data_IF_462694786952
#
_entry.id   IF_462694786952
#
_cell.length_a   1.000
_cell.length_b   1.000
_cell.length_c   1.000
_cell.angle_alpha   90.00
_cell.angle_beta   90.00
_cell.angle_gamma   90.00
#
_symmetry.space_group_name_H-M   'P 1'
#
loop_
_entity.id
_entity.type
_entity.pdbx_description
1 polymer ?
#
# COMPACT_ATOMS: atom_id res chain seq x y z
N UNK A 1 -8.96 19.33 3.53
CA UNK A 1 -7.73 19.11 4.66
C UNK A 1 -8.72 17.84 4.62
N UNK A 2 -8.55 16.60 4.43
CA UNK A 2 -9.69 15.79 5.25
C UNK A 2 -8.29 15.47 6.53
N UNK A 3 -8.82 15.49 7.51
CA UNK A 3 -8.48 14.49 9.09
C UNK A 3 -8.84 13.26 8.97
N UNK A 4 -7.56 12.04 8.27
CA UNK A 4 -8.17 10.63 8.84
C UNK A 4 -8.15 10.73 10.28
N UNK A 5 -8.30 10.73 11.32
CA UNK A 5 -8.80 9.95 12.41
C UNK A 5 -9.48 9.44 12.39
N UNK A 6 -9.38 8.04 12.94
CA UNK A 6 -11.12 6.94 12.95
C UNK A 6 -9.90 5.95 13.24
N UNK A 7 -9.68 5.71 15.06
CA UNK A 7 -9.11 4.65 15.77
C UNK A 7 -9.85 3.98 16.14
N UNK A 8 -10.41 2.81 15.77
CA UNK A 8 -11.52 2.05 16.45
C UNK A 8 -10.60 0.54 16.39
N UNK A 9 -9.81 -0.05 16.94
CA UNK A 9 -9.55 -1.23 17.25
C UNK A 9 -10.53 -1.94 18.39
N UNK A 10 -11.29 -2.58 17.73
CA UNK A 10 -11.80 -3.88 18.28
C UNK A 10 -11.88 -5.09 17.83
N UNK A 11 -10.99 -5.64 18.16
CA UNK A 11 -10.46 -6.94 18.25
C UNK A 11 -11.05 -8.16 18.85
N UNK A 12 -12.49 -8.60 18.91
CA UNK A 12 -12.70 -9.81 19.01
C UNK A 12 -12.38 -11.07 19.06
N UNK A 13 -12.54 -12.04 19.34
CA UNK A 13 -11.15 -13.32 19.43
C UNK A 13 -12.29 -14.44 17.90
N UNK A 14 -11.59 -14.70 17.22
CA UNK A 14 -12.28 -15.17 15.84
C UNK A 14 -11.85 -16.29 15.70
N UNK A 15 -12.56 -17.17 16.06
CA UNK A 15 -12.91 -19.01 16.71
C UNK A 15 -12.36 -19.75 14.84
N UNK A 16 -11.24 -20.47 15.14
CA UNK A 16 -10.18 -20.74 13.83
C UNK A 16 -11.41 -22.37 13.18
N UNK A 17 -11.91 -21.69 11.87
CA UNK A 17 -12.27 -22.98 10.95
C UNK A 17 -11.81 -23.59 9.92
N UNK A 18 -11.15 -24.36 10.19
CA UNK A 18 -9.60 -25.24 9.49
C UNK A 18 -10.30 -26.27 8.56
N UNK A 19 -10.90 -25.32 7.16
CA UNK A 19 -10.90 -25.96 5.67
C UNK A 19 -10.74 -25.12 4.51
N UNK A 20 -9.91 -25.78 3.93
CA UNK A 20 -9.77 -24.45 2.44
C UNK A 20 -8.60 -23.42 2.88
N UNK A 21 -7.11 -23.88 2.48
CA UNK A 21 -5.88 -22.77 2.64
C UNK A 21 -6.24 -22.07 1.62
N UNK A 22 -7.23 -21.08 1.78
CA UNK A 22 -7.19 -20.28 1.23
C UNK A 22 -6.62 -18.70 2.23
N UNK A 23 -5.24 -18.83 1.84
CA UNK A 23 -4.51 -17.81 2.80
C UNK A 23 -5.33 -16.52 2.90
N UNK A 24 -6.28 -15.88 3.96
CA UNK A 24 -7.01 -14.84 3.85
C UNK A 24 -5.61 -13.52 4.15
N UNK A 25 -5.52 -13.12 2.98
CA UNK A 25 -4.32 -11.85 2.79
C UNK A 25 -5.55 -10.83 3.33
N UNK A 26 -4.67 -10.24 4.73
CA UNK A 26 -5.34 -8.78 4.98
C UNK A 26 -4.99 -7.46 4.84
N UNK A 27 -3.74 -7.65 4.04
CA UNK A 27 -4.00 -6.39 3.70
C UNK A 27 -1.76 -6.06 2.99
N UNK A 28 -1.30 -5.03 2.46
CA UNK A 28 0.13 -5.13 2.04
C UNK A 28 0.98 -4.07 2.84
N UNK A 29 2.30 -4.12 2.90
CA UNK A 29 3.49 -3.57 3.91
C UNK A 29 4.40 -2.78 2.55
N UNK A 30 3.97 -1.45 2.76
CA UNK A 30 4.78 -0.30 1.84
C UNK A 30 6.23 -0.23 2.94
N UNK A 31 7.33 -1.01 2.20
CA UNK A 31 9.02 -0.66 2.64
C UNK A 31 9.53 0.47 1.77
N UNK A 32 10.10 1.76 2.18
CA UNK A 32 10.91 2.12 1.04
C UNK A 32 12.26 2.72 2.06
N UNK A 33 13.38 3.20 1.13
CA UNK A 33 14.80 3.51 1.50
C UNK A 33 14.96 4.66 0.60
N UNK A 34 15.32 5.96 1.13
CA UNK A 34 15.79 7.23 0.20
C UNK A 34 17.43 6.99 0.05
N UNK A 35 17.79 6.80 1.78
CA UNK A 35 19.27 7.39 1.58
C UNK A 35 20.66 6.26 0.76
N UNK A 36 19.41 5.20 -0.18
CA UNK A 36 20.48 3.99 -0.93
C UNK A 36 20.95 2.99 0.30
N UNK A 37 20.59 2.84 1.93
CA UNK A 37 21.07 2.35 2.69
C UNK A 37 19.98 0.94 2.91
N UNK A 38 20.63 0.15 3.25
CA UNK A 38 20.08 -1.61 3.16
C UNK A 38 18.84 -1.00 4.18
N UNK A 39 18.89 -0.50 5.46
CA UNK A 39 17.41 -0.25 6.23
C UNK A 39 15.70 0.68 5.61
N UNK A 40 15.14 0.09 5.58
CA UNK A 40 14.10 0.50 5.02
C UNK A 40 13.26 0.97 5.96
N UNK A 41 12.90 2.23 6.16
CA UNK A 41 12.07 2.87 6.94
C UNK A 41 10.64 2.77 6.87
N UNK A 42 9.78 3.35 7.86
CA UNK A 42 8.45 3.28 8.23
C UNK A 42 7.47 4.37 7.30
N UNK A 43 6.54 4.28 6.76
CA UNK A 43 5.59 5.33 6.53
C UNK A 43 5.42 6.45 7.50
N UNK A 44 5.61 5.95 9.00
CA UNK A 44 5.25 6.51 10.17
C UNK A 44 6.65 8.08 10.79
N UNK A 45 7.92 7.56 10.02
CA UNK A 45 9.21 8.12 10.18
C UNK A 45 9.38 8.44 8.66
N UNK A 46 8.83 9.38 7.18
CA UNK A 46 9.40 9.66 6.47
C UNK A 46 8.53 10.97 6.59
N UNK A 47 9.00 11.99 6.13
CA UNK A 47 9.10 13.48 6.12
C UNK A 47 7.74 13.44 5.07
N UNK A 48 6.21 14.62 5.40
CA UNK A 48 5.14 14.92 4.72
C UNK A 48 5.76 15.00 3.53
N UNK A 49 6.93 15.61 2.61
CA UNK A 49 7.29 15.39 1.19
C UNK A 49 8.02 14.11 0.76
N UNK A 50 8.17 13.36 1.89
CA UNK A 50 8.67 11.75 1.09
C UNK A 50 7.59 10.94 1.07
N UNK A 51 6.82 11.22 2.00
CA UNK A 51 4.95 10.53 1.69
C UNK A 51 4.50 10.79 0.73
N UNK A 52 4.39 12.49 -0.55
CA UNK A 52 3.64 12.80 -1.22
C UNK A 52 4.72 12.26 -2.43
N UNK A 53 5.96 11.82 -2.45
CA UNK A 53 7.27 11.20 -3.41
C UNK A 53 6.31 9.42 -3.43
N UNK A 54 6.60 9.44 -2.58
CA UNK A 54 5.98 7.62 -2.35
C UNK A 54 4.56 7.70 -3.07
N UNK A 55 3.27 8.28 -2.81
CA UNK A 55 2.51 8.09 -3.43
C UNK A 55 2.11 8.53 -4.57
N UNK A 56 2.88 9.55 -5.19
CA UNK A 56 3.06 9.75 -6.65
C UNK A 56 3.66 8.90 -7.17
N UNK A 57 4.43 8.20 -6.77
CA UNK A 57 5.96 6.83 -7.25
C UNK A 57 4.51 5.63 -7.47
N UNK A 58 3.65 5.35 -6.43
CA UNK A 58 2.50 3.98 -6.50
C UNK A 58 1.40 5.04 -7.54
N UNK A 59 0.95 5.95 -7.03
CA UNK A 59 0.12 6.46 -8.39
C UNK A 59 0.69 6.31 -10.17
N UNK A 60 1.92 6.77 -10.50
CA UNK A 60 2.85 6.16 -11.50
C UNK A 60 2.72 5.04 -12.05
N UNK A 61 3.57 4.19 -10.82
CA UNK A 61 3.52 2.66 -11.31
C UNK A 61 1.70 2.24 -11.79
N UNK A 62 1.15 1.98 -10.89
CA UNK A 62 -0.28 2.31 -11.21
C UNK A 62 -0.84 2.66 -12.35
N UNK A 63 -0.78 3.76 -13.19
CA UNK A 63 -0.74 4.37 -14.10
C UNK A 63 0.06 3.80 -15.60
N UNK A 64 1.08 3.37 -15.11
CA UNK A 64 2.10 2.77 -15.64
C UNK A 64 1.88 1.51 -16.11
N UNK A 65 1.68 0.78 -15.46
CA UNK A 65 1.36 -1.33 -15.16
C UNK A 65 0.15 -1.11 -16.05
N UNK A 66 -1.05 -0.56 -16.60
CA UNK A 66 -1.61 -0.59 -17.81
C UNK A 66 -1.89 0.72 -18.50
N UNK A 67 -1.40 0.83 -19.43
CA UNK A 67 -1.40 2.06 -20.72
C UNK A 67 -2.18 1.38 -21.33
N UNK A 68 -3.90 0.95 -20.62
CA UNK A 68 -4.84 0.35 -21.16
C UNK A 68 -4.57 0.76 -23.49
N UNK A 69 -4.66 -1.07 -24.44
CA UNK A 69 -4.37 -0.76 -25.58
C UNK A 69 -5.25 0.07 -26.02
N UNK A 70 -5.70 1.29 -26.02
CA UNK A 70 -7.03 2.00 -27.51
C UNK A 70 -6.10 2.50 -28.11
N UNK A 71 -5.95 1.68 -29.18
CA UNK A 71 -5.25 2.18 -30.55
C UNK A 71 -5.17 0.79 -31.25
N UNK A 72 -6.56 0.64 -31.50
CA UNK A 72 -6.52 -0.53 -32.12
C UNK A 72 -7.88 0.59 -33.06
N UNK A 73 -7.92 1.32 -33.86
CA UNK A 73 -8.89 1.71 -35.03
C UNK A 73 -7.92 1.14 -36.40
N UNK A 74 -8.62 0.11 -36.97
CA UNK A 74 -8.48 -0.83 -38.08
C UNK A 74 -9.30 -1.49 -38.49
#
# INVERSE_FOLDING_TARGET
MVLFDDDHDDDGPREADVEGRVEKYIGVKVKVSFTGGVETELMKQLSGGQKTVVALALIFAIQRCDPAPFLSIG
#
